data_IF_628356174161
#
_entry.id   IF_628356174161
#
_cell.length_a   1.000
_cell.length_b   1.000
_cell.length_c   1.000
_cell.angle_alpha   90.00
_cell.angle_beta   90.00
_cell.angle_gamma   90.00
#
_symmetry.space_group_name_H-M   'P 1'
#
loop_
_entity.id
_entity.type
_entity.pdbx_description
1 polymer ?
#
# COMPACT_ATOMS: atom_id res chain seq x y z
N UNK A 1 3.91 13.89 16.38
CA UNK A 1 5.22 13.59 15.87
C UNK A 1 5.62 12.65 14.83
N UNK A 2 6.57 13.47 14.58
CA UNK A 2 6.76 12.74 12.95
C UNK A 2 7.21 11.96 12.80
N UNK A 3 6.79 10.89 11.46
CA UNK A 3 6.51 9.64 11.37
C UNK A 3 8.42 9.29 10.96
N UNK A 4 8.96 8.04 11.21
CA UNK A 4 10.30 7.92 11.07
C UNK A 4 10.11 6.20 10.88
N UNK A 5 10.00 6.23 9.61
CA UNK A 5 9.88 4.06 9.20
C UNK A 5 11.23 3.67 8.76
N UNK A 6 11.33 2.66 9.28
CA UNK A 6 12.00 1.92 8.26
C UNK A 6 11.25 0.52 7.68
N UNK A 7 11.72 0.32 7.03
CA UNK A 7 11.49 -1.35 6.16
C UNK A 7 12.49 -2.40 6.67
N UNK A 8 12.10 -3.61 7.23
CA UNK A 8 12.83 -4.58 7.61
C UNK A 8 12.52 -6.07 6.73
N UNK A 9 13.58 -6.81 6.56
CA UNK A 9 13.05 -8.41 6.15
C UNK A 9 13.25 -8.81 7.17
N UNK A 10 12.22 -9.79 7.69
CA UNK A 10 12.44 -10.44 9.22
C UNK A 10 13.09 -11.54 9.30
N UNK A 11 13.54 -11.92 8.33
CA UNK A 11 14.76 -13.15 7.90
C UNK A 11 15.73 -12.48 8.80
N UNK A 12 16.16 -11.16 8.39
CA UNK A 12 17.16 -10.77 8.55
C UNK A 12 17.31 -10.05 9.96
N UNK A 13 16.03 -9.34 10.27
CA UNK A 13 15.66 -9.36 12.12
C UNK A 13 16.01 -10.06 12.69
N UNK A 14 15.40 -11.38 12.33
CA UNK A 14 15.16 -12.79 13.01
C UNK A 14 17.15 -13.28 13.36
N UNK A 15 17.86 -13.19 11.98
CA UNK A 15 18.89 -14.00 12.08
C UNK A 15 20.05 -13.04 12.34
N UNK A 16 19.76 -12.00 11.57
CA UNK A 16 21.19 -11.03 11.82
C UNK A 16 21.60 -9.87 13.22
N UNK A 17 20.81 -10.06 14.01
CA UNK A 17 20.80 -9.34 15.42
C UNK A 17 20.58 -8.04 15.14
N UNK A 18 19.62 -7.64 14.26
CA UNK A 18 19.27 -5.96 14.43
C UNK A 18 18.89 -5.29 15.41
N UNK A 19 19.71 -4.44 15.64
CA UNK A 19 19.46 -3.59 17.12
C UNK A 19 18.18 -2.97 16.81
N UNK A 20 17.04 -3.38 17.65
CA UNK A 20 16.12 -2.57 17.85
C UNK A 20 15.92 -1.52 18.64
N UNK A 21 17.07 -1.38 19.53
CA UNK A 21 17.05 -0.58 20.74
C UNK A 21 17.96 0.90 19.99
N UNK A 22 18.71 0.27 19.42
CA UNK A 22 19.50 1.69 18.75
C UNK A 22 18.68 2.24 17.53
N UNK A 23 17.55 1.83 17.08
CA UNK A 23 16.79 1.98 16.03
C UNK A 23 15.89 3.34 16.68
N UNK A 24 15.37 2.33 17.94
CA UNK A 24 14.43 3.65 18.50
C UNK A 24 14.98 4.73 19.33
N UNK A 25 16.68 4.65 19.46
CA UNK A 25 17.51 5.31 19.83
C UNK A 25 17.34 6.50 19.09
N UNK A 26 17.41 5.95 17.86
CA UNK A 26 18.26 6.68 16.31
C UNK A 26 17.03 7.80 16.09
N UNK A 27 15.71 7.61 16.82
CA UNK A 27 14.07 8.08 16.62
C UNK A 27 13.01 7.17 15.74
N UNK A 28 13.56 5.96 15.14
CA UNK A 28 12.64 5.32 14.29
C UNK A 28 11.22 4.69 14.97
N UNK A 29 9.68 5.11 15.02
CA UNK A 29 9.04 4.96 15.56
C UNK A 29 7.85 3.96 14.58
N UNK A 30 8.21 3.77 13.44
CA UNK A 30 7.55 2.47 12.87
C UNK A 30 8.48 1.55 12.09
N UNK A 31 7.86 0.50 12.17
CA UNK A 31 8.65 -0.50 11.11
C UNK A 31 7.75 -1.39 10.54
N UNK A 32 7.85 -1.04 8.97
CA UNK A 32 7.23 -1.97 8.38
C UNK A 32 8.12 -3.66 7.76
N UNK A 33 7.21 -4.10 7.94
CA UNK A 33 7.73 -6.29 7.95
C UNK A 33 7.00 -6.80 6.88
N UNK A 34 7.75 -7.35 5.54
CA UNK A 34 7.13 -8.18 4.83
C UNK A 34 7.23 -9.54 5.20
N UNK A 35 5.67 -9.89 5.65
CA UNK A 35 5.39 -11.25 6.09
C UNK A 35 4.90 -12.59 4.80
N UNK A 36 4.27 -11.41 3.52
CA UNK A 36 3.81 -12.21 2.47
C UNK A 36 2.37 -13.00 2.88
N UNK A 37 2.52 -14.03 3.79
CA UNK A 37 1.77 -15.18 4.09
C UNK A 37 2.10 -15.42 5.07
N UNK A 38 1.71 -16.31 6.45
CA UNK A 38 1.81 -17.33 7.40
C UNK A 38 2.09 -18.93 6.83
N UNK A 39 1.29 -19.15 5.39
CA UNK A 39 1.49 -20.65 5.37
C UNK A 39 3.08 -20.43 4.89
N UNK A 40 4.54 -21.84 4.85
CA UNK A 40 5.45 -21.69 4.74
C UNK A 40 5.42 -21.87 3.20
N UNK A 41 4.00 -22.83 2.81
CA UNK A 41 3.87 -23.15 1.44
C UNK A 41 4.10 -21.68 0.44
N UNK A 42 3.04 -20.73 0.63
CA UNK A 42 2.82 -20.01 -0.10
C UNK A 42 3.89 -19.28 -0.02
N UNK A 43 4.38 -18.70 1.07
CA UNK A 43 5.64 -17.97 0.93
C UNK A 43 7.17 -18.47 0.39
N UNK A 44 7.52 -19.99 0.54
CA UNK A 44 8.29 -20.74 -0.36
C UNK A 44 8.43 -20.48 -1.85
N UNK A 45 6.32 -20.59 -2.51
CA UNK A 45 6.16 -20.13 -3.96
C UNK A 45 6.82 -18.60 -4.06
N UNK A 46 6.71 -17.79 -2.81
CA UNK A 46 7.24 -16.33 -3.46
C UNK A 46 9.10 -16.00 -3.38
N UNK A 47 9.80 -17.01 -3.09
CA UNK A 47 11.50 -17.23 -2.76
C UNK A 47 11.58 -16.63 -1.76
N UNK A 48 10.60 -16.81 -0.09
CA UNK A 48 10.90 -16.06 0.98
C UNK A 48 11.49 -16.60 1.73
N UNK A 49 12.68 -16.45 2.82
CA UNK A 49 13.45 -17.72 2.88
C UNK A 49 13.03 -17.38 4.93
N UNK A 50 12.26 -16.29 5.39
CA UNK A 50 12.07 -16.01 6.90
C UNK A 50 10.62 -17.14 6.93
N UNK A 51 10.64 -17.43 7.58
CA UNK A 51 9.41 -18.29 8.57
C UNK A 51 8.57 -17.42 9.14
N UNK A 52 7.60 -18.11 9.43
CA UNK A 52 6.71 -17.47 10.20
C UNK A 52 6.80 -17.92 12.10
N UNK A 53 7.67 -17.79 12.35
CA UNK A 53 8.72 -17.73 13.65
C UNK A 53 9.72 -16.69 13.62
N UNK A 54 10.42 -16.62 12.69
CA UNK A 54 11.12 -15.28 12.26
C UNK A 54 10.23 -13.81 12.39
N UNK A 55 9.26 -14.11 11.85
CA UNK A 55 8.35 -12.86 11.53
C UNK A 55 7.82 -12.26 13.17
N UNK A 56 7.32 -13.54 14.08
CA UNK A 56 6.72 -13.38 15.49
C UNK A 56 8.00 -13.16 15.88
N UNK A 57 9.13 -13.97 15.59
CA UNK A 57 10.56 -13.02 17.04
C UNK A 57 10.83 -11.50 16.84
N UNK A 58 10.70 -11.21 15.30
CA UNK A 58 10.93 -9.82 14.71
C UNK A 58 9.91 -9.02 15.31
N UNK A 59 8.89 -9.59 15.07
CA UNK A 59 7.58 -8.70 15.79
C UNK A 59 7.85 -8.47 17.21
N UNK A 60 8.25 -9.19 18.16
CA UNK A 60 8.39 -9.88 19.16
C UNK A 60 9.83 -8.25 19.88
N UNK A 61 10.86 -8.46 18.98
CA UNK A 61 12.07 -7.62 19.38
C UNK A 61 11.44 -6.52 19.53
N UNK A 62 10.86 -5.94 18.48
CA UNK A 62 10.61 -4.36 18.17
C UNK A 62 9.75 -4.38 19.17
N UNK A 63 8.92 -4.82 19.46
CA UNK A 63 8.00 -4.15 20.31
C UNK A 63 8.70 -4.49 21.86
N UNK A 64 9.64 -4.97 22.02
CA UNK A 64 10.31 -5.33 23.42
C UNK A 64 11.16 -3.99 23.65
N UNK A 65 12.25 -3.65 22.59
CA UNK A 65 12.49 -2.29 21.81
C UNK A 65 11.64 -1.05 22.18
N UNK A 66 10.58 -1.20 22.32
CA UNK A 66 9.42 0.13 22.44
C UNK A 66 9.06 0.56 21.28
N UNK A 67 9.22 -0.10 20.40
CA UNK A 67 8.95 -0.26 18.43
C UNK A 67 6.93 -0.71 18.42
N UNK A 68 6.17 0.24 19.17
CA UNK A 68 4.53 -0.82 19.11
C UNK A 68 4.21 -0.46 17.44
N UNK A 69 4.31 0.33 16.90
CA UNK A 69 3.83 0.96 15.31
C UNK A 69 4.44 -0.05 14.54
N UNK A 70 4.03 -1.18 14.52
CA UNK A 70 4.27 -2.23 13.11
C UNK A 70 3.48 -2.60 12.45
N UNK A 71 3.90 -2.83 10.95
CA UNK A 71 2.97 -2.94 9.55
C UNK A 71 3.78 -4.55 9.54
N UNK A 72 2.50 -5.63 9.32
CA UNK A 72 2.63 -6.20 8.14
C UNK A 72 2.37 -6.34 6.84
N UNK A 73 3.16 -7.02 5.65
CA UNK A 73 2.37 -6.30 4.18
C UNK A 73 2.25 -8.00 4.47
N UNK A 74 1.37 -8.72 3.35
CA UNK A 74 0.43 -9.79 2.98
C UNK A 74 0.53 -9.31 1.80
N UNK A 75 0.90 -10.66 0.78
CA UNK A 75 0.58 -11.05 -0.69
C UNK A 75 -0.59 -11.56 -0.67
N UNK A 76 -1.95 -10.93 -1.35
CA UNK A 76 -2.74 -11.84 -2.04
C UNK A 76 -3.04 -12.21 -3.32
N UNK A 77 -3.29 -13.65 -3.99
CA UNK A 77 -3.63 -14.14 -4.98
C UNK A 77 -1.90 -14.73 -5.43
N UNK A 78 -1.20 -15.06 -4.45
CA UNK A 78 -0.21 -16.23 -4.34
C UNK A 78 -0.53 -17.68 -4.59
N UNK A 79 0.47 -18.02 -5.26
CA UNK A 79 0.42 -19.67 -5.58
C UNK A 79 -0.08 -20.27 -4.59
N UNK A 80 -0.89 -20.87 -5.12
CA UNK A 80 -1.95 -22.48 -3.58
C UNK A 80 -2.83 -21.18 -2.51
N UNK A 81 -2.37 -19.94 -2.89
CA UNK A 81 -3.33 -19.57 -1.61
C UNK A 81 -4.91 -19.71 -1.59
N UNK A 82 -5.47 -20.04 -0.54
CA UNK A 82 -7.08 -20.16 -0.47
C UNK A 82 -7.37 -18.90 0.57
N UNK A 83 -9.46 -18.80 0.99
CA UNK A 83 -9.33 -18.06 1.33
C UNK A 83 -8.92 -18.75 3.22
N UNK A 84 -8.95 -19.54 3.42
CA UNK A 84 -8.80 -20.62 4.50
C UNK A 84 -7.20 -20.07 4.94
N UNK A 85 -6.17 -19.42 3.88
CA UNK A 85 -4.94 -19.71 4.53
C UNK A 85 -4.79 -17.96 4.62
N UNK A 86 -5.25 -17.26 3.74
CA UNK A 86 -5.60 -15.70 4.05
C UNK A 86 -5.67 -15.25 5.09
N UNK A 87 -7.04 -15.65 5.62
CA UNK A 87 -7.57 -15.58 7.38
C UNK A 87 -6.80 -15.95 8.18
N UNK A 88 -5.85 -17.44 7.94
CA UNK A 88 -4.82 -17.55 8.93
C UNK A 88 -4.06 -16.07 9.12
N UNK A 89 -3.32 -16.09 8.01
CA UNK A 89 -1.94 -14.98 7.87
C UNK A 89 -2.99 -13.81 8.66
N UNK A 90 -4.31 -13.38 8.07
CA UNK A 90 -4.32 -12.25 8.88
C UNK A 90 -4.69 -12.73 10.37
N UNK A 91 -5.45 -13.36 10.91
CA UNK A 91 -4.83 -13.88 12.55
C UNK A 91 -4.19 -13.69 12.97
N UNK A 92 -2.60 -13.84 12.33
CA UNK A 92 -1.32 -14.24 12.66
C UNK A 92 -1.32 -12.58 12.50
N UNK A 93 -1.17 -11.56 12.17
CA UNK A 93 -1.07 -10.45 11.89
C UNK A 93 -1.72 -9.63 13.55
N UNK A 94 -3.26 -10.55 13.74
CA UNK A 94 -3.41 -9.80 14.29
C UNK A 94 -3.12 -10.26 16.35
N UNK A 95 -2.73 -11.67 16.22
CA UNK A 95 -2.49 -12.31 17.43
C UNK A 95 -0.64 -11.57 17.90
N UNK A 96 -0.34 -10.94 16.48
CA UNK A 96 1.19 -10.53 16.54
C UNK A 96 1.13 -9.04 17.25
N UNK A 97 -0.11 -8.63 17.21
CA UNK A 97 -0.26 -6.99 17.89
C UNK A 97 0.31 -6.06 17.06
N UNK A 98 0.12 -6.52 15.57
CA UNK A 98 0.39 -5.35 15.05
C UNK A 98 -0.57 -4.37 15.07
N UNK A 99 -0.28 -3.20 14.47
CA UNK A 99 -1.30 -1.80 13.99
C UNK A 99 -1.56 -1.76 13.10
N UNK A 100 -0.93 -2.35 12.11
CA UNK A 100 -1.50 -2.08 10.60
C UNK A 100 -1.07 -3.16 9.16
N UNK A 101 -1.72 -3.54 8.55
CA UNK A 101 -1.83 -4.38 7.74
C UNK A 101 -1.63 -4.13 6.49
N UNK A 102 -0.76 -4.35 5.14
CA UNK A 102 -0.91 -3.82 3.73
C UNK A 102 -1.44 -5.57 3.01
N UNK A 103 -1.76 -5.09 1.93
CA UNK A 103 -2.37 -6.26 1.47
C UNK A 103 -2.93 -5.96 -0.13
N UNK A 104 -1.76 -6.44 -0.73
CA UNK A 104 -1.71 -6.44 -1.38
C UNK A 104 -1.83 -7.70 -3.21
N UNK A 105 -2.21 -7.23 -3.98
CA UNK A 105 -2.61 -8.00 -5.41
C UNK A 105 -1.56 -7.99 -5.42
N UNK A 106 -0.83 -9.59 -6.07
CA UNK A 106 0.56 -10.25 -6.53
C UNK A 106 0.33 -10.42 -8.10
N UNK A 107 1.09 -8.63 -8.56
CA UNK A 107 1.36 -8.25 -9.89
C UNK A 107 2.62 -8.82 -10.47
N UNK A 108 3.05 -9.79 -11.28
CA UNK A 108 3.43 -10.16 -11.97
C UNK A 108 4.72 -9.14 -13.32
N UNK A 109 5.61 -8.33 -12.58
CA UNK A 109 6.24 -7.61 -13.58
C UNK A 109 7.88 -8.19 -14.53
N UNK A 110 7.47 -7.64 -15.66
CA UNK A 110 8.46 -7.91 -16.39
C UNK A 110 9.65 -7.44 -15.63
N UNK A 111 11.16 -8.47 -16.57
CA UNK A 111 12.22 -8.59 -15.75
C UNK A 111 12.63 -9.11 -14.51
N UNK A 112 11.39 -10.25 -13.54
CA UNK A 112 11.33 -9.95 -12.87
C UNK A 112 11.19 -12.12 -13.01
N UNK A 113 12.07 -12.63 -11.76
CA UNK A 113 12.29 -14.26 -12.07
C UNK A 113 10.51 -15.08 -12.01
N UNK A 114 9.82 -14.14 -11.18
CA UNK A 114 8.65 -14.71 -11.45
C UNK A 114 8.21 -14.17 -12.97
N UNK A 115 8.47 -13.56 -13.74
CA UNK A 115 7.74 -13.57 -14.77
C UNK A 115 8.36 -14.58 -15.64
N UNK A 116 9.19 -14.51 -15.84
CA UNK A 116 10.71 -15.83 -16.25
C UNK A 116 9.57 -17.32 -15.62
N UNK A 117 9.24 -17.49 -14.64
CA UNK A 117 8.30 -18.71 -14.38
C UNK A 117 7.00 -18.12 -14.58
N UNK A 118 6.57 -17.74 -15.00
CA UNK A 118 5.13 -17.45 -15.01
C UNK A 118 4.15 -18.35 -15.58
N UNK A 119 4.61 -19.01 -16.40
CA UNK A 119 4.23 -20.85 -17.30
C UNK A 119 3.81 -21.66 -16.71
N UNK A 120 4.92 -21.43 -15.19
CA UNK A 120 5.09 -22.85 -14.45
C UNK A 120 4.29 -22.62 -13.02
N UNK A 121 3.22 -21.41 -12.70
CA UNK A 121 2.87 -20.91 -11.66
C UNK A 121 1.68 -20.59 -11.80
N UNK A 122 0.56 -21.76 -10.65
CA UNK A 122 -0.61 -21.91 -10.33
C UNK A 122 -1.21 -20.45 -9.97
N UNK A 123 -1.99 -19.80 -10.36
CA UNK A 123 -2.28 -18.81 -9.95
C UNK A 123 -3.97 -18.61 -9.31
N UNK A 124 -4.26 -18.51 -8.91
CA UNK A 124 -5.41 -17.61 -9.01
C UNK A 124 -6.30 -17.44 -10.12
N UNK A 125 -7.36 -17.39 -10.76
CA UNK A 125 -8.09 -16.74 -11.84
C UNK A 125 -8.36 -14.96 -11.39
N UNK A 126 -8.74 -14.81 -12.33
CA UNK A 126 -9.60 -12.99 -12.11
C UNK A 126 -10.86 -13.24 -10.26
N UNK A 127 -11.43 -14.08 -10.85
CA UNK A 127 -12.45 -14.28 -9.67
C UNK A 127 -12.25 -15.04 -8.46
N UNK A 128 -11.11 -15.62 -8.61
CA UNK A 128 -10.57 -16.01 -7.07
C UNK A 128 -9.76 -15.33 -6.53
N UNK A 129 -9.22 -13.84 -7.54
CA UNK A 129 -8.11 -12.68 -6.57
C UNK A 129 -9.08 -11.93 -6.29
N UNK A 130 -10.74 -11.69 -6.82
CA UNK A 130 -11.69 -10.74 -6.10
C UNK A 130 -12.13 -11.49 -5.19
N UNK A 131 -12.31 -12.52 -4.98
CA UNK A 131 -12.56 -13.53 -3.61
C UNK A 131 -11.56 -13.14 -2.58
N UNK A 132 -10.69 -13.45 -2.90
CA UNK A 132 -9.36 -12.99 -1.84
C UNK A 132 -9.17 -11.73 -1.52
N UNK A 133 -9.29 -10.58 -2.21
CA UNK A 133 -9.66 -9.44 -1.96
C UNK A 133 -10.16 -8.86 -0.91
N UNK A 134 -12.03 -9.42 -1.62
CA UNK A 134 -12.91 -9.33 -0.63
C UNK A 134 -12.83 -9.52 0.59
N UNK A 135 -12.25 -11.15 0.54
CA UNK A 135 -12.19 -11.64 1.93
C UNK A 135 -11.49 -11.34 3.19
N UNK A 136 -10.41 -10.63 2.32
CA UNK A 136 -9.49 -9.69 3.24
C UNK A 136 -9.45 -8.95 3.62
N UNK A 137 -10.55 -7.85 2.90
CA UNK A 137 -11.21 -6.68 3.37
C UNK A 137 -12.09 -7.25 4.48
N UNK A 138 -13.30 -7.87 4.65
CA UNK A 138 -13.87 -8.39 5.31
C UNK A 138 -13.01 -8.87 7.00
N UNK A 139 -12.01 -9.69 6.64
CA UNK A 139 -11.24 -10.85 8.00
C UNK A 139 -10.63 -8.96 8.95
N UNK A 140 -9.76 -8.60 7.80
CA UNK A 140 -9.04 -7.27 8.56
C UNK A 140 -10.05 -6.54 9.29
N UNK A 141 -11.09 -5.68 8.65
CA UNK A 141 -11.85 -5.05 9.57
C UNK A 141 -12.72 -5.82 10.57
N UNK A 142 -13.29 -7.31 10.71
CA UNK A 142 -13.59 -8.05 11.70
C UNK A 142 -12.15 -8.01 12.57
N UNK A 143 -11.26 -7.81 12.43
CA UNK A 143 -10.39 -7.74 13.47
C UNK A 143 -10.10 -6.50 14.04
N UNK A 144 -10.65 -5.62 13.53
CA UNK A 144 -9.85 -3.44 14.22
C UNK A 144 -9.20 -3.29 12.93
N UNK A 145 -8.69 -3.96 12.08
CA UNK A 145 -7.78 -3.03 11.16
C UNK A 145 -8.94 -2.49 10.13
N UNK A 146 -9.32 -1.24 10.34
CA UNK A 146 -10.00 -0.55 8.97
C UNK A 146 -9.16 0.13 7.72
N UNK A 147 -10.31 -0.65 6.63
CA UNK A 147 -9.44 0.08 5.29
C UNK A 147 -9.37 1.51 5.09
N UNK A 148 -8.16 1.85 4.85
CA UNK A 148 -8.31 3.29 4.50
C UNK A 148 -7.93 4.03 3.00
N UNK A 149 -7.55 2.87 2.33
CA UNK A 149 -7.08 3.06 1.18
C UNK A 149 -7.15 1.69 0.27
N UNK A 150 -6.93 1.53 -0.91
CA UNK A 150 -7.50 0.44 -1.47
C UNK A 150 -6.40 -1.03 -1.67
N UNK A 151 -4.75 -1.20 -0.71
CA UNK A 151 -4.31 -1.91 0.00
C UNK A 151 -3.88 -1.54 1.32
N UNK A 152 -4.24 -0.99 1.69
CA UNK A 152 -4.22 -0.73 3.22
C UNK A 152 -4.87 -0.74 4.57
N UNK A 153 -4.58 -1.40 5.33
CA UNK A 153 -5.35 -1.44 6.80
C UNK A 153 -4.94 -0.86 8.02
N UNK A 154 -5.78 -0.58 8.67
CA UNK A 154 -4.89 0.14 10.10
C UNK A 154 -5.89 0.01 11.20
N UNK A 155 -5.91 0.10 12.35
CA UNK A 155 -6.23 0.46 13.66
C UNK A 155 -6.44 2.24 14.00
N UNK A 156 -7.81 2.38 13.74
CA UNK A 156 -7.65 4.01 13.94
C UNK A 156 -6.52 4.88 14.15
N UNK A 157 -5.93 5.45 13.70
CA UNK A 157 -5.18 6.52 14.08
C UNK A 157 -3.30 6.02 13.54
N UNK A 158 -3.30 4.53 13.17
CA UNK A 158 -1.95 3.96 12.68
C UNK A 158 -2.07 4.44 11.45
N UNK A 159 -2.96 4.76 10.65
CA UNK A 159 -2.97 4.92 8.64
C UNK A 159 -1.57 5.52 8.63
N UNK A 160 -0.70 5.01 7.50
CA UNK A 160 0.79 5.61 7.22
C UNK A 160 0.63 7.05 7.03
N UNK A 161 0.92 8.26 7.46
CA UNK A 161 0.82 9.46 7.30
C UNK A 161 1.66 9.68 6.14
N UNK A 162 2.68 8.77 5.78
CA UNK A 162 3.32 9.08 4.88
C UNK A 162 3.00 8.62 3.35
N UNK A 163 1.99 7.30 3.37
CA UNK A 163 1.35 7.24 2.34
C UNK A 163 0.82 7.97 1.89
N UNK A 164 -0.57 7.86 2.64
CA UNK A 164 -1.45 9.41 2.73
C UNK A 164 -0.93 10.73 1.90
N UNK A 165 -0.01 11.29 2.12
CA UNK A 165 0.81 12.41 1.55
C UNK A 165 0.43 12.43 0.33
N UNK A 166 1.04 10.94 -0.48
CA UNK A 166 0.86 10.68 -2.16
C UNK A 166 -0.20 10.72 -2.37
N UNK A 167 -1.19 10.07 -2.30
CA UNK A 167 -2.77 10.02 -2.32
C UNK A 167 -3.47 11.05 -2.17
N UNK A 168 -2.93 12.14 -0.94
CA UNK A 168 -3.42 13.72 -1.27
C UNK A 168 -2.77 14.85 -1.96
N UNK A 169 -1.43 14.53 -2.81
CA UNK A 169 -0.54 14.33 -3.87
C UNK A 169 -0.20 15.89 -3.20
N UNK A 170 0.31 16.17 -2.22
CA UNK A 170 1.41 16.58 -1.55
C UNK A 170 2.53 16.75 -1.78
N UNK A 171 3.26 17.63 -1.56
CA UNK A 171 4.67 17.73 -1.91
C UNK A 171 5.52 16.88 -1.06
N UNK A 172 6.41 16.15 -1.79
CA UNK A 172 7.78 15.46 -0.72
C UNK A 172 9.21 15.20 -1.56
N UNK A 173 10.14 15.15 -1.05
CA UNK A 173 11.40 15.22 -1.14
C UNK A 173 12.04 13.82 -1.38
N UNK A 174 12.13 13.21 -2.53
CA UNK A 174 12.87 11.64 -2.32
C UNK A 174 14.51 11.64 -2.32
N UNK A 175 15.44 11.07 -1.72
CA UNK A 175 16.73 11.11 -1.52
C UNK A 175 17.38 9.50 -2.05
N UNK A 176 18.09 10.01 -2.79
CA UNK A 176 18.31 8.44 -3.25
C UNK A 176 18.09 7.95 -4.45
N UNK A 177 19.29 6.93 -5.15
CA UNK A 177 19.04 6.39 -6.65
C UNK A 177 17.54 6.12 -6.71
N UNK A 178 16.86 6.48 -7.82
CA UNK A 178 15.79 5.69 -8.02
C UNK A 178 14.67 6.46 -7.30
N UNK A 179 14.81 7.42 -6.45
CA UNK A 179 13.69 8.17 -5.44
C UNK A 179 13.04 9.25 -6.13
N UNK A 180 11.86 9.14 -6.50
CA UNK A 180 10.94 10.60 -6.96
C UNK A 180 10.49 11.08 -5.85
N UNK A 181 10.26 12.59 -6.24
CA UNK A 181 9.77 13.43 -5.73
C UNK A 181 8.80 14.37 -6.51
N UNK A 182 8.28 15.48 -5.94
CA UNK A 182 7.19 16.14 -5.91
C UNK A 182 7.13 17.67 -5.23
N UNK A 183 7.49 18.53 -5.90
CA UNK A 183 8.08 19.61 -5.08
C UNK A 183 7.46 21.20 -6.66
N UNK A 184 6.96 21.88 -5.71
CA UNK A 184 6.77 23.19 -6.45
C UNK A 184 6.03 22.91 -8.23
N UNK A 185 5.10 21.71 -7.50
CA UNK A 185 4.18 21.67 -9.02
C UNK A 185 4.96 21.02 -10.28
N UNK A 186 6.08 20.47 -9.91
CA UNK A 186 7.15 19.88 -10.45
C UNK A 186 7.74 18.22 -10.12
N UNK A 187 7.42 17.25 -10.96
CA UNK A 187 8.19 15.97 -11.01
C UNK A 187 9.12 15.47 -11.49
N UNK A 188 10.13 14.67 -10.53
CA UNK A 188 11.42 14.85 -11.01
C UNK A 188 12.20 13.32 -10.22
N UNK A 189 12.99 12.97 -10.89
CA UNK A 189 13.48 11.47 -10.40
C UNK A 189 15.26 11.39 -10.03
N UNK A 190 15.69 10.54 -9.19
CA UNK A 190 17.03 10.29 -9.19
C UNK A 190 17.15 8.93 -10.37
N UNK A 191 18.39 9.15 -11.00
CA UNK A 191 18.72 7.71 -12.25
C UNK A 191 18.73 6.70 -11.41
N UNK A 192 18.50 5.48 -11.29
CA UNK A 192 18.42 4.34 -10.38
C UNK A 192 20.20 3.72 -10.06
N UNK A 193 20.92 4.28 -10.84
CA UNK A 193 22.62 3.91 -10.94
C UNK A 193 22.60 4.30 -9.54
N UNK A 194 23.55 3.53 -8.68
CA UNK A 194 24.19 4.18 -7.74
C UNK A 194 25.29 4.64 -7.72
N UNK A 195 26.25 4.82 -9.03
CA UNK A 195 27.39 4.81 -8.79
C UNK A 195 27.17 6.73 -9.39
N UNK A 196 26.42 6.85 -10.49
CA UNK A 196 25.82 8.00 -11.05
C UNK A 196 25.44 9.23 -9.52
N UNK A 197 24.90 8.44 -9.06
CA UNK A 197 24.46 9.14 -7.75
C UNK A 197 25.08 9.80 -6.41
N UNK A 198 26.01 9.27 -6.37
CA UNK A 198 27.25 9.21 -5.64
C UNK A 198 28.09 10.16 -6.42
N UNK A 199 28.40 10.15 -7.75
CA UNK A 199 29.03 10.86 -8.68
C UNK A 199 28.25 12.89 -8.46
N UNK A 200 27.16 12.48 -8.13
CA UNK A 200 26.34 13.98 -8.14
C UNK A 200 25.62 14.32 -9.04
N UNK A 201 25.43 12.80 -10.13
CA UNK A 201 24.23 13.34 -10.96
C UNK A 201 23.02 13.76 -10.88
N UNK A 202 22.62 14.97 -11.85
CA UNK A 202 21.33 15.93 -11.88
C UNK A 202 20.07 14.96 -11.89
N UNK A 203 19.10 15.20 -11.32
CA UNK A 203 17.36 14.55 -11.40
C UNK A 203 17.12 14.48 -13.01
N UNK A 204 16.85 13.72 -13.22
CA UNK A 204 15.78 13.62 -14.42
C UNK A 204 14.39 14.49 -13.99
N UNK A 205 13.88 15.16 -14.91
CA UNK A 205 12.60 16.22 -15.07
C UNK A 205 11.92 14.69 -15.04
N UNK A 206 10.41 14.77 -14.62
CA UNK A 206 9.71 13.55 -15.26
C UNK A 206 8.07 14.45 -15.22
N UNK A 207 7.92 15.93 -15.35
CA UNK A 207 7.09 17.00 -15.95
C UNK A 207 6.29 17.68 -14.63
N UNK A 208 5.32 17.80 -15.20
CA UNK A 208 4.17 18.99 -14.12
C UNK A 208 3.53 18.30 -13.70
N UNK A 209 3.10 18.39 -12.64
CA UNK A 209 2.38 17.44 -11.66
C UNK A 209 1.60 17.98 -10.44
N UNK A 210 0.89 17.71 -10.07
CA UNK A 210 -0.53 18.25 -9.22
C UNK A 210 -1.99 18.87 -9.75
N UNK A 211 -2.35 18.34 -11.00
CA UNK A 211 -3.65 18.51 -11.55
C UNK A 211 -4.40 18.11 -10.58
N UNK A 212 -5.84 19.26 -11.37
CA UNK A 212 -7.27 18.14 -10.41
C UNK A 212 -7.40 16.54 -11.18
N UNK A 213 -7.39 16.17 -12.37
CA UNK A 213 -7.25 14.90 -12.85
C UNK A 213 -6.54 14.17 -12.10
N UNK A 214 -4.71 14.55 -11.98
CA UNK A 214 -3.88 14.03 -10.74
C UNK A 214 -4.15 13.17 -9.65
N UNK A 215 -5.30 14.55 -9.16
CA UNK A 215 -5.77 14.60 -7.47
C UNK A 215 -6.80 14.09 -7.38
N UNK A 216 -7.72 13.82 -8.47
CA UNK A 216 -9.26 13.37 -8.50
C UNK A 216 -8.71 11.53 -8.62
N UNK A 217 -7.55 11.28 -9.22
CA UNK A 217 -7.18 9.87 -10.04
C UNK A 217 -6.27 9.20 -8.07
N UNK A 218 -5.71 10.36 -8.03
CA UNK A 218 -5.06 9.29 -6.66
C UNK A 218 -6.00 9.15 -5.38
N UNK A 219 -7.31 10.19 -5.07
CA UNK A 219 -8.08 10.83 -3.98
C UNK A 219 -9.07 9.19 -4.40
N UNK A 220 -9.63 8.74 -5.24
CA UNK A 220 -10.24 7.29 -5.65
C UNK A 220 -9.50 6.28 -5.16
N UNK A 221 -8.08 6.30 -4.38
CA UNK A 221 -7.43 5.17 -3.89
C UNK A 221 -7.92 5.53 -2.54
N UNK A 222 -8.17 5.98 -2.04
CA UNK A 222 -8.84 6.92 -0.86
C UNK A 222 -10.23 5.95 -0.27
N UNK A 223 -10.44 5.45 0.84
CA UNK A 223 -11.68 4.65 1.01
C UNK A 223 -12.65 6.69 1.60
N UNK A 224 -11.87 7.53 1.66
CA UNK A 224 -12.58 8.55 1.71
C UNK A 224 -12.81 8.97 -0.15
N UNK A 225 -12.39 9.01 -0.40
CA UNK A 225 -12.89 9.45 -1.83
C UNK A 225 -12.36 11.12 -2.27
N UNK A 226 -12.53 11.61 -3.42
CA UNK A 226 -12.30 13.14 -3.62
C UNK A 226 -13.21 13.68 -2.62
N UNK A 227 -13.39 14.56 -1.83
CA UNK A 227 -13.92 15.31 -0.81
C UNK A 227 -14.14 17.08 -1.66
N UNK A 228 -15.57 17.19 -2.03
CA UNK A 228 -15.81 18.37 -2.87
C UNK A 228 -15.24 19.96 -2.26
N UNK A 229 -15.22 19.83 -0.92
CA UNK A 229 -14.77 21.16 -0.11
C UNK A 229 -13.12 21.06 -0.49
N UNK A 230 -12.41 19.88 -0.53
CA UNK A 230 -11.36 19.93 -0.44
C UNK A 230 -10.43 20.32 -1.72
N UNK A 231 -11.39 20.01 -2.82
CA UNK A 231 -11.37 20.12 -4.31
C UNK A 231 -11.58 21.54 -4.22
N UNK A 232 -12.60 22.24 -4.14
CA UNK A 232 -12.57 23.67 -4.12
C UNK A 232 -11.38 24.35 -3.78
N UNK A 233 -11.55 24.33 -2.43
CA UNK A 233 -10.50 24.64 -1.68
C UNK A 233 -8.55 24.72 -2.31
N UNK A 234 -8.73 23.28 -2.81
CA UNK A 234 -7.63 22.96 -3.63
C UNK A 234 -6.85 24.25 -5.52
N UNK A 235 -8.22 24.14 -5.57
CA UNK A 235 -8.49 23.85 -7.05
C UNK A 235 -9.07 25.39 -7.52
N UNK A 236 -9.59 26.33 -6.76
CA UNK A 236 -10.49 27.69 -7.06
C UNK A 236 -11.63 27.36 -7.62
N UNK A 237 -12.21 25.52 -8.19
CA UNK A 237 -13.37 25.58 -9.21
C UNK A 237 -13.67 24.04 -8.43
N UNK A 238 -15.27 23.73 -8.43
CA UNK A 238 -15.62 22.76 -7.56
C UNK A 238 -15.66 21.58 -8.45
N UNK A 239 -15.76 20.56 -8.44
CA UNK A 239 -15.64 19.27 -9.14
C UNK A 239 -16.62 19.37 -10.48
N UNK A 240 -16.27 19.06 -11.84
CA UNK A 240 -17.04 19.10 -13.01
C UNK A 240 -18.05 17.88 -13.13
N UNK A 241 -19.24 18.87 -13.21
CA UNK A 241 -20.40 18.05 -13.69
C UNK A 241 -20.59 16.61 -14.50
N UNK A 242 -19.57 16.25 -15.42
CA UNK A 242 -19.41 15.52 -16.09
C UNK A 242 -19.06 14.29 -15.37
N UNK A 243 -17.89 14.50 -14.69
CA UNK A 243 -17.44 13.47 -13.26
C UNK A 243 -18.51 12.99 -12.99
N UNK A 244 -19.31 14.27 -12.10
CA UNK A 244 -20.53 14.03 -10.84
C UNK A 244 -21.33 12.34 -11.81
N UNK A 245 -22.16 13.16 -13.31
CA UNK A 245 -22.61 12.57 -13.76
C UNK A 245 -22.26 10.73 -14.29
N UNK A 246 -20.84 10.69 -14.31
CA UNK A 246 -20.22 9.66 -14.61
C UNK A 246 -20.42 8.73 -13.46
N UNK A 247 -19.75 9.32 -12.36
CA UNK A 247 -19.99 8.92 -10.90
C UNK A 247 -21.14 8.23 -10.87
N UNK A 248 -22.44 8.88 -10.79
CA UNK A 248 -23.36 8.70 -10.30
C UNK A 248 -23.99 7.23 -11.20
N UNK A 249 -23.81 7.34 -12.29
CA UNK A 249 -24.10 5.95 -13.49
C UNK A 249 -23.16 4.60 -12.97
N UNK A 250 -22.13 4.93 -12.27
CA UNK A 250 -20.90 4.07 -11.71
C UNK A 250 -21.65 3.61 -10.28
N UNK A 251 -22.74 4.20 -9.85
CA UNK A 251 -23.19 4.38 -8.21
C UNK A 251 -24.13 3.24 -8.59
N UNK A 252 -24.75 3.38 -9.77
CA UNK A 252 -25.74 2.15 -10.23
C UNK A 252 -25.35 1.14 -9.79
N UNK A 253 -24.02 0.88 -10.56
CA UNK A 253 -23.52 -0.05 -10.61
C UNK A 253 -22.68 -0.70 -9.68
N UNK A 254 -22.57 0.05 -8.32
CA UNK A 254 -22.70 -0.31 -6.79
C UNK A 254 -20.95 -0.43 -6.69
N UNK A 255 -20.33 0.17 -8.04
CA UNK A 255 -18.70 0.87 -8.12
C UNK A 255 -18.35 2.13 -7.31
N UNK A 256 -19.48 3.13 -6.75
CA UNK A 256 -18.70 4.23 -6.62
C UNK A 256 -20.19 4.66 -5.24
N UNK A 257 -19.84 5.27 -4.28
CA UNK A 257 -20.17 6.47 -3.44
C UNK A 257 -20.07 7.71 -3.82
N UNK A 258 -21.26 8.34 -4.81
CA UNK A 258 -21.48 9.73 -4.96
C UNK A 258 -22.69 10.74 -4.23
N UNK A 259 -22.32 11.49 -3.51
CA UNK A 259 -23.05 12.09 -2.64
C UNK A 259 -22.94 13.63 -3.06
N UNK A 260 -23.81 14.29 -2.35
CA UNK A 260 -23.28 15.92 -2.37
C UNK A 260 -22.05 16.20 -1.04
N UNK A 261 -21.13 15.18 -1.14
CA UNK A 261 -19.98 16.01 -0.75
C UNK A 261 -18.96 15.44 -1.30
N UNK A 262 -18.88 14.49 -1.68
CA UNK A 262 -17.59 12.91 -2.16
C UNK A 262 -18.35 12.11 -3.29
N UNK A 263 -17.04 12.00 -4.03
CA UNK A 263 -16.52 10.95 -4.93
C UNK A 263 -15.75 9.63 -4.27
N UNK A 264 -16.23 8.51 -3.76
CA UNK A 264 -14.98 7.52 -3.25
C UNK A 264 -15.58 6.24 -4.38
N UNK A 265 -15.14 5.18 -4.43
CA UNK A 265 -14.92 4.03 -5.09
C UNK A 265 -15.37 3.04 -3.95
N UNK A 266 -16.44 2.28 -3.79
CA UNK A 266 -16.61 0.80 -3.28
C UNK A 266 -15.68 -0.13 -3.30
N UNK A 267 -15.82 -1.35 -2.18
CA UNK A 267 -14.73 -2.58 -2.50
C UNK A 267 -14.74 -3.12 -3.54
N UNK A 268 -16.01 -3.17 -4.24
CA UNK A 268 -15.88 -3.47 -5.63
C UNK A 268 -15.62 -2.36 -6.38
N UNK A 269 -15.62 -1.03 -6.70
CA UNK A 269 -15.13 -0.30 -7.23
C UNK A 269 -13.77 -0.65 -7.20
N UNK A 270 -13.12 -0.72 -6.32
CA UNK A 270 -11.48 -0.61 -6.03
C UNK A 270 -10.92 -1.97 -6.79
N UNK A 271 -11.73 -3.12 -6.97
CA UNK A 271 -11.33 -4.07 -8.11
C UNK A 271 -11.20 -4.06 -9.36
N UNK A 272 -12.04 -2.81 -10.01
CA UNK A 272 -11.67 -1.85 -11.37
C UNK A 272 -11.18 -0.82 -10.49
N UNK A 273 -10.40 -0.89 -10.21
CA UNK A 273 -10.84 0.93 -9.83
C UNK A 273 -9.58 1.77 -11.09
N UNK A 274 -8.73 1.38 -12.03
CA UNK A 274 -7.96 1.68 -12.98
C UNK A 274 -8.96 1.58 -14.17
N UNK A 275 -10.21 0.99 -14.29
CA UNK A 275 -10.78 1.42 -15.28
C UNK A 275 -12.17 2.26 -15.30
N UNK A 276 -12.64 2.49 -13.67
CA UNK A 276 -13.25 3.84 -13.59
C UNK A 276 -12.87 4.81 -13.33
N UNK A 277 -11.34 5.27 -12.76
CA UNK A 277 -10.92 6.15 -12.88
C UNK A 277 -10.19 6.38 -14.51
N UNK A 278 -10.14 5.72 -15.01
CA UNK A 278 -9.39 5.85 -16.58
C UNK A 278 -11.01 5.99 -17.58
N UNK A 279 -12.54 6.65 -17.30
CA UNK A 279 -13.37 6.61 -17.53
C UNK A 279 -14.18 8.21 -17.05
N UNK A 280 -13.20 8.85 -15.52
CA UNK A 280 -13.33 9.80 -14.83
C UNK A 280 -12.43 10.81 -15.43
N UNK A 281 -11.46 10.20 -16.08
CA UNK A 281 -10.14 11.37 -16.23
C UNK A 281 -10.47 11.43 -18.10
#
# INVERSE_FOLDING_TARGET
MYKRQVEINPFDAAKKNLDFALLRESGVNRISMGMQSASDGERRALGRLSGRDDVSLAVKRAQDAGINNISLDLMLAVPGQTVNSLKDSIAFCADAGVRHVSAYILKIEEGTRFYEKRGELTLPDEDATCELYLAACEELEKRGFMQYEISNFAEPGYESRHNLKYWDCDEYLGIGPAAHSFIDGRRFFFPRDIESFIAGCEPTDDGEGGSFEEYLMLRLRLNNGLVFLEAEERFGHGVPEDIIKKCTEFSKAGLTVCDNSRIALTRQGFLVSNAVISELI
#
